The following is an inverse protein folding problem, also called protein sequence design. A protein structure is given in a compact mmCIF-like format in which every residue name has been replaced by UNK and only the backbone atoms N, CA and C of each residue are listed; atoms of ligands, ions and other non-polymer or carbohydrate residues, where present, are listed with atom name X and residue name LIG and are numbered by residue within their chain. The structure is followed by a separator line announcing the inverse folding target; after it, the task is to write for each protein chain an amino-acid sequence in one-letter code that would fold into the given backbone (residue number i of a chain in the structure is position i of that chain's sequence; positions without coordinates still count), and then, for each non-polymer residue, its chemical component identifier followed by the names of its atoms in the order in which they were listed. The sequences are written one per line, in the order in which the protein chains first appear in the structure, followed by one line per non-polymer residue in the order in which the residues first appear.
data_IF_003563597232
#
_entry.id   IF_003563597232
#
_cell.length_a   1.000
_cell.length_b   1.000
_cell.length_c   1.000
_cell.angle_alpha   90.00
_cell.angle_beta   90.00
_cell.angle_gamma   90.00
#
_symmetry.space_group_name_H-M   'P 1'
#
loop_
_entity.id
_entity.type
_entity.pdbx_description
1 polymer ?
#
# COMPACT_ATOMS: atom_id res chain seq x y z
N UNK A 1 23.98 -9.78 -50.24
CA UNK A 1 22.74 -10.09 -49.70
C UNK A 1 22.56 -8.71 -48.16
N UNK A 2 22.36 -8.17 -48.36
CA UNK A 2 22.23 -6.81 -47.50
C UNK A 2 21.27 -7.71 -46.09
N UNK A 3 21.52 -7.85 -45.10
CA UNK A 3 20.93 -7.88 -43.63
C UNK A 3 20.12 -6.68 -43.54
N UNK A 4 18.64 -7.37 -43.62
CA UNK A 4 17.37 -6.09 -43.23
C UNK A 4 17.74 -6.01 -41.99
N UNK A 5 17.01 -4.28 -41.32
CA UNK A 5 17.46 -4.43 -40.42
C UNK A 5 16.13 -4.96 -39.36
N UNK A 6 17.08 -5.44 -38.21
CA UNK A 6 15.74 -6.14 -36.99
C UNK A 6 14.46 -5.61 -36.68
N UNK A 7 13.15 -5.93 -36.63
CA UNK A 7 12.44 -5.37 -36.10
C UNK A 7 12.28 -4.60 -35.23
N UNK A 8 12.34 -3.05 -35.44
CA UNK A 8 11.62 -2.26 -34.22
C UNK A 8 11.11 -3.26 -33.06
N UNK A 9 11.68 -2.59 -31.97
CA UNK A 9 10.42 -3.59 -30.21
C UNK A 9 9.11 -2.50 -30.67
N UNK A 10 8.06 -3.00 -30.79
CA UNK A 10 6.32 -2.85 -31.06
C UNK A 10 6.68 -1.69 -29.97
N UNK A 11 6.25 -0.37 -30.40
CA UNK A 11 6.74 0.58 -29.38
C UNK A 11 4.95 0.60 -27.90
N UNK A 12 5.03 -0.09 -26.79
CA UNK A 12 4.50 0.11 -25.98
C UNK A 12 3.98 1.77 -25.92
N UNK A 13 2.65 1.63 -26.10
CA UNK A 13 1.64 2.92 -25.58
C UNK A 13 1.42 2.79 -24.11
N UNK A 14 2.29 3.69 -23.06
CA UNK A 14 1.93 3.85 -22.02
C UNK A 14 0.38 4.29 -21.56
N UNK A 15 -0.42 4.84 -22.17
CA UNK A 15 -1.56 5.21 -22.13
C UNK A 15 -2.61 4.13 -22.49
N UNK A 16 -2.36 3.35 -23.51
CA UNK A 16 -3.22 2.27 -23.96
C UNK A 16 -3.16 1.09 -22.71
N UNK A 17 -1.81 0.91 -22.48
CA UNK A 17 -1.67 -0.18 -21.23
C UNK A 17 -2.50 -0.08 -20.47
N UNK A 18 -2.07 1.49 -19.56
CA UNK A 18 -2.77 1.88 -18.23
C UNK A 18 -4.28 2.05 -18.17
N UNK A 19 -4.74 2.00 -19.59
CA UNK A 19 -6.10 2.85 -19.74
C UNK A 19 -6.86 3.90 -19.42
N UNK A 20 -5.96 4.28 -19.60
CA UNK A 20 -6.38 6.05 -19.57
C UNK A 20 -5.94 6.55 -20.61
N UNK A 21 -6.79 8.09 -20.82
CA UNK A 21 -6.60 9.36 -21.80
C UNK A 21 -6.10 10.58 -21.36
N UNK A 22 -5.13 11.22 -21.66
CA UNK A 22 -4.81 12.28 -21.41
C UNK A 22 -5.85 13.22 -21.87
N UNK A 23 -5.96 14.46 -21.54
CA UNK A 23 -7.33 15.36 -21.62
C UNK A 23 -5.97 16.39 -21.81
N UNK A 24 -6.95 17.42 -22.98
CA UNK A 24 -6.04 18.74 -23.18
C UNK A 24 -5.50 19.70 -22.39
N UNK A 25 -6.71 19.71 -21.01
CA UNK A 25 -6.24 20.62 -19.73
C UNK A 25 -5.36 19.78 -19.24
N UNK A 26 -4.56 18.58 -19.45
CA UNK A 26 -3.62 18.08 -18.43
C UNK A 26 -4.59 16.93 -17.30
N UNK A 27 -5.35 16.92 -17.52
CA UNK A 27 -6.24 15.87 -16.62
C UNK A 27 -6.26 14.69 -17.12
N UNK A 28 -6.62 13.78 -16.60
CA UNK A 28 -6.87 11.89 -17.29
C UNK A 28 -8.21 11.70 -17.24
N UNK A 29 -8.66 10.92 -18.22
CA UNK A 29 -9.69 10.26 -18.01
C UNK A 29 -9.11 8.58 -18.32
N UNK A 30 -10.33 7.77 -16.94
CA UNK A 30 -9.99 6.36 -16.79
C UNK A 30 -11.42 5.70 -17.05
N UNK A 31 -10.88 4.76 -18.00
CA UNK A 31 -12.19 3.73 -18.85
C UNK A 31 -12.10 2.33 -18.45
N UNK A 32 -11.45 1.76 -17.27
CA UNK A 32 -11.62 1.25 -16.81
C UNK A 32 -12.19 1.08 -15.28
N UNK A 33 -13.41 0.86 -14.52
CA UNK A 33 -13.85 0.66 -13.28
C UNK A 33 -12.73 -0.25 -12.96
N UNK A 34 -12.43 0.27 -11.84
CA UNK A 34 -12.28 -1.07 -10.91
C UNK A 34 -13.03 -1.81 -10.40
N UNK A 35 -13.33 -3.18 -10.31
CA UNK A 35 -14.21 -3.80 -9.34
C UNK A 35 -14.70 -3.49 -7.98
N UNK A 36 -15.41 -3.03 -7.95
CA UNK A 36 -16.08 -3.29 -6.38
C UNK A 36 -16.41 -3.76 -5.65
N UNK A 37 -16.62 -3.81 -4.50
CA UNK A 37 -17.72 -4.87 -3.39
C UNK A 37 -17.71 -4.07 -2.48
N UNK A 38 -18.81 -4.09 -2.17
CA UNK A 38 -19.88 -3.32 -1.00
C UNK A 38 -19.47 -3.89 0.05
N UNK A 39 -19.24 -2.91 1.41
CA UNK A 39 -18.66 -3.27 2.81
C UNK A 39 -20.06 -4.36 3.24
N UNK A 40 -19.64 -5.75 4.05
CA UNK A 40 -20.74 -6.43 4.40
C UNK A 40 -20.35 -6.59 6.31
N UNK A 41 -20.78 -5.47 6.90
CA UNK A 41 -20.60 -5.23 8.29
C UNK A 41 -21.58 -5.98 9.60
N UNK A 42 -22.33 -6.71 8.86
CA UNK A 42 -23.13 -8.20 9.35
C UNK A 42 -23.01 -9.77 8.82
N UNK A 43 -23.01 -10.79 9.52
CA UNK A 43 -23.02 -12.06 9.34
C UNK A 43 -24.13 -12.08 8.37
N UNK A 44 -24.02 -12.83 7.20
CA UNK A 44 -25.14 -13.25 6.00
C UNK A 44 -26.28 -13.40 6.70
N UNK A 45 -26.70 -14.36 7.94
CA UNK A 45 -27.74 -14.99 8.50
C UNK A 45 -28.24 -14.17 9.39
N UNK A 46 -27.98 -12.73 9.41
CA UNK A 46 -28.37 -11.65 9.36
C UNK A 46 -29.44 -10.82 9.01
N UNK A 47 -29.70 -11.39 7.46
CA UNK A 47 -30.08 -10.05 6.76
C UNK A 47 -31.54 -10.83 5.87
N UNK A 48 -32.37 -9.98 6.19
CA UNK A 48 -34.03 -10.73 5.38
C UNK A 48 -33.42 -11.02 3.92
N UNK A 49 -34.30 -12.28 3.60
CA UNK A 49 -33.90 -13.18 2.56
C UNK A 49 -34.20 -12.24 1.02
N UNK A 50 -34.54 -11.24 1.46
CA UNK A 50 -34.99 -10.16 -0.30
C UNK A 50 -33.30 -9.42 -0.68
N UNK A 51 -32.35 -9.44 0.17
CA UNK A 51 -31.07 -8.71 -0.06
C UNK A 51 -30.03 -9.75 -0.56
N UNK A 52 -30.33 -10.99 -0.67
CA UNK A 52 -29.23 -11.34 -0.51
C UNK A 52 -29.32 -12.28 -2.41
N UNK A 53 -28.84 -11.62 -3.41
CA UNK A 53 -27.82 -12.54 -4.41
C UNK A 53 -26.76 -12.89 -3.43
N UNK A 54 -26.65 -14.15 -3.55
CA UNK A 54 -25.45 -14.58 -2.84
C UNK A 54 -25.42 -16.12 -3.54
N UNK A 55 -24.32 -17.19 -3.52
CA UNK A 55 -24.03 -18.57 -3.84
C UNK A 55 -24.45 -18.94 -2.19
N UNK A 56 -25.08 -19.60 -1.71
CA UNK A 56 -25.61 -19.98 -0.34
C UNK A 56 -24.96 -21.42 -0.10
N UNK A 57 -23.73 -21.03 0.12
CA UNK A 57 -22.65 -22.37 0.81
C UNK A 57 -21.08 -21.95 1.00
N UNK A 58 -20.47 -20.79 0.96
CA UNK A 58 -19.27 -20.75 1.55
C UNK A 58 -19.34 -19.70 2.71
N UNK A 59 -18.37 -20.38 3.80
CA UNK A 59 -18.57 -19.54 4.88
C UNK A 59 -18.03 -18.36 5.03
N UNK A 60 -18.40 -17.82 5.76
CA UNK A 60 -18.21 -15.82 5.16
C UNK A 60 -17.06 -15.41 7.06
N UNK A 61 -15.39 -15.22 6.03
CA UNK A 61 -14.53 -15.43 6.65
C UNK A 61 -14.28 -14.22 7.28
N UNK A 62 -14.81 -12.81 6.31
CA UNK A 62 -14.47 -11.62 6.76
C UNK A 62 -15.61 -10.67 6.70
N UNK A 63 -16.01 -9.54 7.51
CA UNK A 63 -16.93 -9.02 7.72
C UNK A 63 -15.96 -7.58 7.14
N UNK A 64 -16.50 -6.60 6.67
CA UNK A 64 -16.06 -5.20 6.46
C UNK A 64 -16.93 -4.17 6.79
N UNK A 65 -16.33 -2.97 6.83
CA UNK A 65 -17.06 -1.56 7.12
C UNK A 65 -16.44 -0.34 6.20
N UNK A 66 -16.83 0.42 6.07
CA UNK A 66 -16.57 1.92 5.37
C UNK A 66 -16.31 2.62 6.63
N UNK A 67 -15.95 3.76 6.59
CA UNK A 67 -16.10 4.76 7.94
C UNK A 67 -15.33 5.95 6.93
N UNK A 68 -15.35 6.88 7.23
CA UNK A 68 -14.94 8.35 6.44
C UNK A 68 -14.34 8.63 7.04
N UNK A 69 -12.91 9.21 6.04
CA UNK A 69 -11.31 9.74 7.03
C UNK A 69 -11.78 11.27 6.96
N UNK A 70 -11.73 11.25 5.66
CA UNK A 70 -11.79 13.44 5.42
C UNK A 70 -13.31 12.94 5.02
N UNK A 71 -14.28 13.63 4.97
CA UNK A 71 -15.53 14.24 4.04
C UNK A 71 -15.15 15.44 2.59
N UNK A 72 -14.26 15.82 3.10
CA UNK A 72 -13.82 16.89 1.83
C UNK A 72 -13.12 16.54 0.85
N UNK A 73 -12.21 15.73 1.39
CA UNK A 73 -11.40 14.85 0.19
C UNK A 73 -12.07 13.41 -0.35
N UNK A 74 -12.91 12.76 -0.26
CA UNK A 74 -13.98 12.54 -0.23
C UNK A 74 -13.09 10.88 0.24
N UNK A 75 -12.21 10.63 0.92
CA UNK A 75 -11.57 9.17 1.76
C UNK A 75 -11.99 8.99 2.92
N UNK A 76 -11.99 7.79 2.76
CA UNK A 76 -12.67 6.81 3.66
C UNK A 76 -11.55 5.54 3.90
N UNK A 77 -11.58 5.01 5.20
CA UNK A 77 -11.16 3.53 5.44
C UNK A 77 -11.93 2.56 5.38
N UNK A 78 -11.48 1.21 4.59
CA UNK A 78 -12.61 -0.04 4.84
C UNK A 78 -11.92 -0.74 5.71
N UNK A 79 -12.31 -1.26 7.24
CA UNK A 79 -11.79 -1.88 7.86
C UNK A 79 -12.36 -3.44 7.55
N UNK A 80 -11.55 -4.29 7.74
CA UNK A 80 -11.61 -6.16 7.88
C UNK A 80 -11.70 -6.16 9.14
N UNK A 81 -12.42 -7.26 9.22
CA UNK A 81 -12.71 -8.38 10.79
C UNK A 81 -12.92 -9.46 10.24
N UNK A 82 -11.53 -10.47 11.07
CA UNK A 82 -12.10 -12.23 10.99
C UNK A 82 -13.04 -12.53 11.43
N UNK A 83 -14.34 -13.19 10.88
CA UNK A 83 -15.02 -13.95 11.36
C UNK A 83 -15.23 -15.49 11.10
N UNK A 84 -14.82 -16.56 12.27
CA UNK A 84 -15.19 -15.98 13.24
C UNK A 84 -13.54 -15.21 14.06
N UNK A 85 -13.86 -14.33 15.07
CA UNK A 85 -12.61 -13.79 15.61
C UNK A 85 -11.66 -14.93 16.15
N UNK A 86 -10.25 -15.04 15.67
CA UNK A 86 -9.17 -15.89 15.70
C UNK A 86 -9.12 -15.91 17.73
N UNK A 87 -8.44 -17.02 18.36
CA UNK A 87 -8.59 -17.06 19.64
C UNK A 87 -7.46 -15.56 19.91
N UNK A 88 -8.03 -15.04 21.06
CA UNK A 88 -6.85 -14.54 21.61
C UNK A 88 -5.30 -15.41 21.96
N UNK A 89 -4.37 -14.93 22.11
CA UNK A 89 -3.06 -15.34 22.10
C UNK A 89 -3.11 -15.61 23.78
N UNK A 90 -2.24 -16.70 24.24
CA UNK A 90 -1.99 -16.20 25.42
C UNK A 90 -1.33 -15.31 25.76
N UNK A 91 -1.24 -15.00 27.30
CA UNK A 91 -0.25 -14.06 27.85
C UNK A 91 1.24 -14.68 27.64
N UNK A 92 2.33 -13.75 27.27
CA UNK A 92 3.59 -14.27 26.81
C UNK A 92 3.91 -14.89 28.45
N UNK A 93 4.32 -15.93 27.90
CA UNK A 93 5.08 -16.62 29.41
C UNK A 93 6.85 -16.84 28.98
N UNK A 94 7.39 -16.36 30.08
CA UNK A 94 8.72 -15.93 30.01
C UNK A 94 10.18 -16.70 29.29
N UNK A 95 9.58 -17.75 28.54
CA UNK A 95 10.42 -18.75 28.61
C UNK A 95 10.27 -19.20 26.78
N UNK A 96 9.54 -19.09 25.66
CA UNK A 96 9.37 -19.50 24.36
C UNK A 96 9.58 -18.11 23.58
N UNK A 97 10.95 -18.33 22.80
CA UNK A 97 11.36 -17.96 21.25
C UNK A 97 10.20 -17.76 20.76
N UNK A 98 9.76 -16.50 19.55
CA UNK A 98 8.31 -16.96 18.90
C UNK A 98 8.95 -17.53 17.51
N UNK A 99 8.11 -18.90 17.42
CA UNK A 99 8.13 -19.82 16.88
C UNK A 99 7.30 -19.12 15.32
N UNK A 100 8.03 -19.33 14.31
CA UNK A 100 7.88 -18.90 13.00
C UNK A 100 6.17 -19.12 12.36
N UNK A 101 5.18 -18.56 12.72
CA UNK A 101 4.08 -18.02 11.59
C UNK A 101 3.10 -17.43 12.74
N UNK A 102 3.13 -16.13 12.77
CA UNK A 102 2.63 -14.94 13.53
C UNK A 102 1.44 -14.57 11.89
N UNK A 103 0.16 -15.30 11.95
CA UNK A 103 -1.13 -14.58 11.31
C UNK A 103 -0.68 -12.99 11.88
N UNK A 104 -1.14 -11.81 11.31
CA UNK A 104 -1.06 -10.34 11.25
C UNK A 104 -2.39 -10.36 11.99
N UNK A 105 -3.08 -10.10 13.00
CA UNK A 105 -4.97 -9.73 13.15
C UNK A 105 -5.03 -8.26 12.90
N UNK A 106 -3.60 -7.75 12.86
CA UNK A 106 -3.63 -5.77 13.31
C UNK A 106 -3.17 -5.41 11.54
N UNK A 107 -3.28 -5.57 10.62
CA UNK A 107 -2.72 -5.08 9.36
C UNK A 107 -3.78 -4.45 8.91
N UNK A 108 -3.14 -2.76 8.76
CA UNK A 108 -4.38 -2.00 7.98
C UNK A 108 -3.43 -1.93 6.87
N UNK A 109 -4.60 -2.59 6.00
CA UNK A 109 -4.53 -2.01 4.32
C UNK A 109 -5.22 -1.03 4.04
N UNK A 110 -4.17 0.13 3.64
CA UNK A 110 -4.34 1.38 3.28
C UNK A 110 -4.27 0.76 1.27
N UNK A 111 -5.56 1.50 1.09
CA UNK A 111 -5.90 1.51 -0.69
C UNK A 111 -5.12 2.57 -1.03
N UNK A 112 -5.04 2.71 -2.70
CA UNK A 112 -3.92 3.83 -3.41
C UNK A 112 -4.48 5.08 -2.92
N UNK A 113 -5.90 5.50 -2.52
CA UNK A 113 -6.23 6.54 -2.47
C UNK A 113 -5.47 7.37 -1.07
N UNK A 114 -4.62 7.79 -0.72
CA UNK A 114 -4.48 8.24 0.24
C UNK A 114 -3.28 8.80 0.02
N UNK A 115 -3.10 10.56 1.02
CA UNK A 115 -2.80 12.09 1.12
C UNK A 115 -1.57 11.41 2.20
N UNK A 116 -0.61 12.13 2.22
CA UNK A 116 0.58 12.27 3.51
C UNK A 116 -0.18 12.59 4.67
N UNK A 117 -1.56 13.37 4.81
CA UNK A 117 -1.79 13.46 5.82
C UNK A 117 -3.04 12.37 6.73
N UNK A 118 -3.10 11.28 6.14
CA UNK A 118 -3.46 9.97 6.33
C UNK A 118 -3.56 9.17 7.88
N UNK A 119 -2.10 9.12 8.07
CA UNK A 119 -1.72 8.68 9.29
C UNK A 119 -2.32 9.36 10.72
N UNK A 120 -2.05 10.69 10.80
CA UNK A 120 -2.51 11.14 11.78
C UNK A 120 -4.36 11.37 11.78
N UNK A 121 -4.81 11.09 10.74
CA UNK A 121 -6.36 11.24 10.46
C UNK A 121 -6.92 9.94 11.40
N UNK A 122 -6.03 8.79 10.74
CA UNK A 122 -7.16 7.06 11.35
C UNK A 122 -6.54 7.71 12.84
N UNK A 123 -5.65 8.32 13.53
CA UNK A 123 -5.48 8.28 15.12
C UNK A 123 -6.89 9.40 15.34
N UNK A 124 -7.50 10.28 14.50
CA UNK A 124 -8.50 11.23 14.94
C UNK A 124 -9.69 10.31 14.94
N UNK A 125 -9.90 9.34 13.79
CA UNK A 125 -11.12 8.54 13.75
C UNK A 125 -11.07 7.86 15.20
N UNK A 126 -9.93 7.47 15.55
CA UNK A 126 -9.80 6.72 16.90
C UNK A 126 -9.50 7.51 18.42
N UNK A 127 -10.49 8.83 17.77
CA UNK A 127 -10.81 9.76 19.32
C UNK A 127 -12.34 10.36 19.53
N UNK A 128 -13.28 9.92 18.68
CA UNK A 128 -14.80 10.13 18.85
C UNK A 128 -15.33 8.98 19.89
N UNK A 129 -15.71 9.03 21.26
CA UNK A 129 -15.97 8.07 21.93
C UNK A 129 -14.58 6.87 22.34
N UNK A 130 -14.27 7.11 23.56
CA UNK A 130 -12.90 6.35 24.21
C UNK A 130 -11.90 6.09 22.88
N UNK A 131 -11.85 6.80 22.21
CA UNK A 131 -11.31 6.74 20.62
C UNK A 131 -11.17 5.37 19.79
N UNK A 132 -12.19 4.45 19.32
CA UNK A 132 -12.11 3.30 19.16
C UNK A 132 -13.37 3.42 18.12
N UNK A 133 -13.42 2.92 17.22
CA UNK A 133 -14.87 2.51 16.33
C UNK A 133 -15.11 1.51 16.98
N UNK A 134 -16.17 0.76 18.13
CA UNK A 134 -17.09 0.22 18.63
C UNK A 134 -16.74 -1.25 17.83
N UNK A 135 -16.99 -0.85 16.47
CA UNK A 135 -16.87 -2.18 15.68
C UNK A 135 -15.59 -3.08 15.55
N UNK A 136 -14.23 -2.22 15.94
CA UNK A 136 -13.31 -2.73 16.23
C UNK A 136 -12.74 -2.93 17.40
N UNK A 137 -13.95 -3.14 18.50
CA UNK A 137 -13.62 -3.14 20.17
C UNK A 137 -13.73 -5.00 20.12
N UNK A 138 -12.36 -5.29 21.00
CA UNK A 138 -12.19 -6.93 21.14
C UNK A 138 -11.35 -7.33 19.81
N UNK A 139 -11.50 -6.64 18.73
CA UNK A 139 -10.95 -7.05 17.76
C UNK A 139 -9.33 -6.94 17.39
N UNK A 140 -9.11 -5.47 17.84
CA UNK A 140 -7.63 -5.09 17.76
C UNK A 140 -7.04 -5.01 18.86
N UNK A 141 -5.69 -5.37 18.76
CA UNK A 141 -4.82 -4.78 19.73
C UNK A 141 -3.60 -3.43 19.08
N UNK A 142 -3.86 -1.91 19.42
CA UNK A 142 -3.40 -0.81 19.04
C UNK A 142 -2.25 -0.89 19.70
N UNK A 143 -1.73 -1.62 20.57
CA UNK A 143 -0.33 -1.40 20.83
C UNK A 143 0.81 -2.31 20.40
N UNK A 144 -0.01 -2.87 19.08
CA UNK A 144 0.92 -3.63 18.09
C UNK A 144 0.09 -3.13 16.96
N UNK A 145 0.24 -2.36 16.45
CA UNK A 145 0.27 -1.87 14.86
C UNK A 145 0.89 -2.18 13.96
N UNK A 146 0.81 -2.68 12.43
CA UNK A 146 1.43 -2.33 11.48
C UNK A 146 1.32 -1.33 10.21
N UNK A 147 1.74 -0.84 9.44
CA UNK A 147 1.54 -0.17 8.28
C UNK A 147 1.99 -1.01 7.30
N UNK A 148 1.17 -1.50 6.66
CA UNK A 148 1.12 -2.51 4.95
C UNK A 148 1.15 -1.45 4.01
N UNK A 149 1.79 -1.64 3.21
CA UNK A 149 1.34 -1.15 1.42
C UNK A 149 2.04 -2.44 0.52
N UNK A 150 1.62 -2.22 -0.69
CA UNK A 150 1.92 -3.06 -1.67
C UNK A 150 2.30 -1.59 -2.79
N UNK A 151 3.78 -1.99 -3.37
CA UNK A 151 3.84 -1.00 -4.55
C UNK A 151 3.70 0.54 -4.63
N UNK A 152 3.37 0.80 -5.07
CA UNK A 152 2.97 2.19 -4.78
C UNK A 152 2.44 2.72 -3.53
N UNK A 153 1.60 1.99 -3.03
CA UNK A 153 1.10 1.73 -1.58
C UNK A 153 2.30 1.47 -0.12
N UNK A 154 3.12 0.81 -0.79
CA UNK A 154 4.82 0.52 0.10
C UNK A 154 4.93 1.92 0.26
N UNK A 155 5.18 2.66 -1.04
CA UNK A 155 5.94 3.99 -1.08
C UNK A 155 5.22 5.26 0.18
N UNK A 156 3.94 5.30 0.22
CA UNK A 156 3.03 6.05 0.78
C UNK A 156 3.53 5.54 2.24
N UNK A 157 3.04 4.22 2.13
CA UNK A 157 3.67 3.50 3.78
C UNK A 157 5.52 3.52 4.52
N UNK A 158 6.51 3.94 3.57
CA UNK A 158 7.72 4.41 3.88
C UNK A 158 7.33 5.74 4.48
N UNK A 159 6.66 6.80 3.46
CA UNK A 159 6.94 8.41 3.60
C UNK A 159 5.55 8.31 4.88
N UNK A 160 4.79 7.78 5.42
CA UNK A 160 4.00 7.66 6.25
C UNK A 160 4.91 7.60 7.74
N UNK A 161 5.51 6.58 7.04
CA UNK A 161 6.24 5.96 8.64
C UNK A 161 7.37 7.22 8.94
N UNK A 162 7.84 7.69 8.25
CA UNK A 162 8.74 8.45 8.08
C UNK A 162 8.51 10.00 9.09
N UNK A 163 7.10 10.07 8.76
CA UNK A 163 6.38 11.29 8.92
C UNK A 163 5.78 11.12 10.43
N UNK A 164 5.37 10.24 10.93
CA UNK A 164 4.46 9.76 12.32
C UNK A 164 5.92 9.07 13.26
N UNK A 165 7.35 9.09 12.45
CA UNK A 165 8.87 8.99 13.38
C UNK A 165 8.77 10.03 14.18
N UNK A 166 8.28 9.92 15.35
CA UNK A 166 8.48 11.20 16.62
C UNK A 166 7.16 11.66 17.01
N UNK A 167 6.27 11.15 16.42
CA UNK A 167 5.10 11.30 17.04
C UNK A 167 4.23 10.59 18.26
N UNK A 168 3.89 11.04 18.94
CA UNK A 168 3.31 10.66 20.23
C UNK A 168 1.85 10.16 20.02
N UNK A 169 1.74 8.84 19.12
CA UNK A 169 0.17 8.21 18.96
C UNK A 169 -0.87 7.26 19.64
N UNK A 170 -0.57 7.50 20.83
CA UNK A 170 -1.47 6.82 21.72
C UNK A 170 -2.34 7.05 22.37
N UNK A 171 -3.21 5.72 22.00
CA UNK A 171 -2.86 4.72 22.34
C UNK A 171 -2.33 3.57 21.51
N UNK A 172 -2.35 3.66 19.98
CA UNK A 172 -1.79 3.41 19.29
C UNK A 172 0.00 3.28 19.32
N UNK A 173 0.41 2.02 18.86
CA UNK A 173 1.84 2.10 18.68
C UNK A 173 2.69 1.33 17.07
N UNK A 174 2.93 1.75 16.44
CA UNK A 174 3.64 1.35 15.87
C UNK A 174 4.87 0.70 15.43
N UNK A 175 4.44 -0.76 15.25
CA UNK A 175 5.65 -1.52 15.23
C UNK A 175 6.67 -1.70 14.55
N UNK A 176 5.96 -1.74 13.25
CA UNK A 176 6.99 -2.40 12.39
C UNK A 176 6.48 -1.52 10.81
N UNK A 177 7.14 -1.48 10.10
CA UNK A 177 6.04 -1.18 8.00
C UNK A 177 6.73 -2.73 7.58
N UNK A 178 5.44 -3.22 6.51
CA UNK A 178 5.78 -4.08 5.84
C UNK A 178 5.84 -3.61 4.32
N UNK A 179 6.38 -3.56 3.50
CA UNK A 179 6.87 -3.25 2.43
C UNK A 179 6.72 -4.53 1.36
N UNK A 180 5.48 -4.42 0.70
CA UNK A 180 5.73 -5.19 -0.40
C UNK A 180 5.90 -4.96 -1.66
N UNK A 181 7.01 -4.78 -2.37
CA UNK A 181 7.75 -4.11 -3.35
C UNK A 181 7.48 -2.99 -3.66
N UNK A 182 8.23 -2.03 -2.81
CA UNK A 182 8.20 -1.09 -2.68
C UNK A 182 8.51 -0.48 -4.17
N UNK A 183 7.77 0.62 -4.14
CA UNK A 183 7.48 1.13 -5.66
C UNK A 183 8.88 2.23 -5.57
N UNK A 184 10.07 2.18 -5.68
CA UNK A 184 10.72 3.63 -5.91
C UNK A 184 11.41 3.51 -7.18
N UNK A 185 11.97 4.81 -7.68
CA UNK A 185 12.57 4.95 -9.02
C UNK A 185 13.82 6.05 -8.84
N UNK A 186 14.51 6.58 -9.65
CA UNK A 186 15.61 7.20 -9.89
C UNK A 186 16.14 7.52 -11.74
N UNK A 187 16.60 8.51 -11.56
CA UNK A 187 17.01 8.66 -13.01
C UNK A 187 17.78 8.11 -13.66
N UNK A 188 18.34 7.64 -13.10
CA UNK A 188 19.96 6.48 -13.77
C UNK A 188 18.93 5.63 -13.44
N UNK A 189 19.22 4.53 -14.59
CA UNK A 189 18.28 3.38 -14.76
C UNK A 189 19.36 2.10 -13.69
N UNK A 190 18.36 1.43 -13.08
CA UNK A 190 19.00 0.09 -12.59
C UNK A 190 19.34 -0.84 -13.52
N UNK A 191 20.07 -2.25 -13.35
CA UNK A 191 19.85 -3.18 -14.85
C UNK A 191 18.93 -3.93 -14.50
N UNK A 192 17.93 -4.13 -13.27
CA UNK A 192 16.84 -4.85 -13.55
C UNK A 192 16.07 -4.16 -13.89
N UNK A 193 15.72 -2.90 -14.22
CA UNK A 193 14.84 -1.86 -15.04
C UNK A 193 15.31 -2.26 -16.75
N UNK A 194 16.22 -2.23 -17.10
CA UNK A 194 17.18 -1.88 -18.81
C UNK A 194 16.68 -3.60 -19.02
N UNK A 195 17.02 -4.71 -18.16
CA UNK A 195 17.07 -6.40 -18.65
C UNK A 195 15.24 -6.36 -18.31
N UNK A 196 14.43 -5.73 -17.98
CA UNK A 196 12.72 -5.76 -18.17
C UNK A 196 12.49 -4.73 -18.54
N UNK A 197 13.25 -3.97 -19.52
CA UNK A 197 12.71 -2.58 -20.21
C UNK A 197 11.33 -3.19 -20.70
N UNK A 198 10.77 -4.32 -21.83
CA UNK A 198 9.67 -4.71 -21.75
C UNK A 198 8.43 -5.76 -20.96
N UNK A 199 9.04 -5.41 -19.72
CA UNK A 199 7.85 -6.00 -18.83
C UNK A 199 6.50 -5.98 -19.37
N UNK A 200 5.68 -7.06 -18.63
CA UNK A 200 4.46 -6.83 -19.29
C UNK A 200 3.39 -6.53 -18.77
N UNK A 201 3.98 -6.35 -17.14
CA UNK A 201 3.16 -5.35 -16.37
C UNK A 201 3.60 -3.65 -16.03
N UNK A 202 5.17 -3.85 -15.91
CA UNK A 202 5.41 -2.74 -16.30
C UNK A 202 6.84 -2.31 -16.39
N UNK A 203 6.50 -1.82 -17.72
CA UNK A 203 7.41 -1.66 -18.85
C UNK A 203 7.81 -0.46 -18.63
N UNK A 204 9.44 -0.04 -19.05
CA UNK A 204 10.33 1.31 -18.39
C UNK A 204 9.35 2.08 -18.81
N UNK A 205 8.59 2.45 -20.06
CA UNK A 205 8.14 3.72 -20.59
C UNK A 205 6.64 3.72 -19.78
N UNK A 206 6.04 2.65 -19.56
CA UNK A 206 4.65 3.13 -18.44
C UNK A 206 5.23 3.68 -16.83
N UNK A 207 6.50 2.76 -16.37
CA UNK A 207 6.87 3.37 -15.04
C UNK A 207 7.50 4.88 -15.03
N UNK A 208 8.13 5.22 -16.86
CA UNK A 208 8.52 6.88 -16.53
C UNK A 208 7.22 7.59 -16.25
N UNK A 209 5.98 6.69 -17.41
CA UNK A 209 4.68 8.13 -17.44
C UNK A 209 4.73 7.91 -15.96
N UNK A 210 4.17 6.89 -14.94
CA UNK A 210 3.56 6.99 -13.93
C UNK A 210 4.29 7.80 -12.55
N UNK A 211 5.72 8.26 -12.65
CA UNK A 211 6.18 9.12 -11.76
C UNK A 211 6.12 10.27 -12.16
N UNK A 212 5.90 10.92 -14.12
CA UNK A 212 5.92 12.17 -14.28
C UNK A 212 4.14 12.74 -14.04
N UNK A 213 3.46 11.67 -14.05
CA UNK A 213 1.86 11.62 -13.27
C UNK A 213 1.96 12.28 -11.89
N UNK A 214 2.71 11.04 -10.89
CA UNK A 214 2.93 11.18 -9.73
C UNK A 214 3.85 12.31 -8.65
N UNK A 215 4.76 12.69 -9.25
CA UNK A 215 5.91 14.29 -8.97
C UNK A 215 5.22 15.34 -9.04
N UNK A 216 5.78 15.79 -8.51
CA UNK A 216 5.36 17.52 -8.54
C UNK A 216 5.95 18.23 -9.67
N UNK A 217 5.33 19.29 -10.22
CA UNK A 217 5.81 19.52 -11.41
C UNK A 217 7.04 20.20 -11.25
N UNK A 218 8.23 19.60 -12.65
CA UNK A 218 9.45 20.43 -12.33
C UNK A 218 10.24 19.74 -11.96
N UNK A 219 10.28 18.34 -11.34
CA UNK A 219 11.25 17.77 -10.72
C UNK A 219 11.31 16.52 -11.24
N UNK A 220 12.42 15.86 -11.21
CA UNK A 220 12.90 14.47 -11.52
C UNK A 220 12.85 13.56 -10.90
N UNK A 221 13.12 11.94 -11.21
CA UNK A 221 12.67 11.07 -10.78
C UNK A 221 14.00 10.71 -9.40
N UNK A 222 14.90 11.84 -9.09
CA UNK A 222 15.93 11.62 -8.09
C UNK A 222 14.89 12.29 -6.59
N UNK A 223 13.64 12.86 -6.98
CA UNK A 223 12.95 13.55 -5.96
C UNK A 223 13.31 12.78 -4.87
N UNK A 224 12.71 12.97 -3.84
CA UNK A 224 12.96 11.94 -2.62
C UNK A 224 11.72 11.16 -2.25
N UNK A 225 10.52 11.51 -2.80
CA UNK A 225 9.07 10.62 -2.99
C UNK A 225 9.57 9.89 -3.95
N UNK A 226 10.42 9.56 -4.88
CA UNK A 226 10.60 8.74 -6.22
C UNK A 226 12.34 7.74 -5.84
N UNK A 227 12.94 8.66 -5.30
CA UNK A 227 14.34 8.17 -4.68
C UNK A 227 14.65 8.17 -3.83
N UNK A 228 14.14 7.55 -2.26
CA UNK A 228 14.55 7.24 -0.93
C UNK A 228 15.80 7.35 -1.09
N UNK A 229 16.78 7.26 -1.24
CA UNK A 229 17.98 7.21 -0.97
C UNK A 229 18.97 8.54 -2.02
N UNK A 230 18.47 9.25 -2.44
CA UNK A 230 18.92 10.68 -3.57
C UNK A 230 19.01 11.23 -1.92
N UNK A 231 18.19 11.41 -0.82
CA UNK A 231 18.20 12.74 0.34
C UNK A 231 18.76 12.46 1.23
N UNK A 232 20.03 11.65 1.34
CA UNK A 232 21.13 11.16 2.30
C UNK A 232 21.50 12.67 3.36
N UNK A 233 20.76 11.90 4.44
CA UNK A 233 21.59 13.18 5.49
C UNK A 233 20.82 13.83 6.56
N UNK A 234 19.47 13.59 6.88
CA UNK A 234 18.54 14.13 7.52
C UNK A 234 18.26 13.31 9.24
N UNK A 235 18.91 12.05 8.96
CA UNK A 235 18.78 11.16 10.29
C UNK A 235 17.12 10.17 10.43
N UNK A 236 16.20 10.81 9.81
CA UNK A 236 14.73 10.41 9.73
C UNK A 236 14.99 8.83 9.31
N UNK A 237 15.17 8.47 8.93
CA UNK A 237 15.44 6.79 8.51
C UNK A 237 15.58 5.80 9.93
N UNK A 238 16.63 6.32 10.54
CA UNK A 238 17.09 5.33 11.96
C UNK A 238 15.82 5.84 13.30
N UNK A 239 15.02 6.32 12.35
CA UNK A 239 13.76 7.04 13.78
C UNK A 239 12.79 5.61 13.39
N UNK A 240 12.48 5.16 12.36
CA UNK A 240 11.83 4.29 11.80
C UNK A 240 11.62 2.74 12.19
N UNK A 241 10.27 2.24 12.58
CA UNK A 241 10.37 1.00 13.49
C UNK A 241 10.93 -0.29 12.23
N UNK A 242 11.09 -1.55 12.65
CA UNK A 242 11.37 -2.70 12.31
C UNK A 242 10.82 -2.78 10.39
N UNK A 243 11.56 -2.97 9.48
CA UNK A 243 11.24 -3.09 8.41
C UNK A 243 11.13 -4.50 7.90
N UNK A 244 10.09 -4.65 7.24
CA UNK A 244 10.40 -5.91 6.27
C UNK A 244 10.14 -5.48 4.92
N UNK A 245 10.72 -5.74 4.06
CA UNK A 245 10.67 -5.89 2.77
C UNK A 245 10.87 -6.79 2.07
N UNK A 246 9.13 -7.08 1.32
CA UNK A 246 9.26 -8.21 0.10
C UNK A 246 9.93 -7.63 -1.20
N UNK A 247 10.66 -8.42 -1.82
CA UNK A 247 10.87 -8.23 -3.31
C UNK A 247 10.36 -9.90 -4.20
N UNK A 248 10.50 -9.25 -5.39
CA UNK A 248 10.62 -10.82 -6.40
C UNK A 248 11.73 -10.06 -7.30
N UNK A 249 12.16 -11.56 -8.08
CA UNK A 249 13.11 -11.58 -8.48
C UNK A 249 12.81 -11.02 -10.07
N UNK A 250 11.93 -11.32 -10.75
CA UNK A 250 11.01 -10.58 -12.29
C UNK A 250 10.06 -9.34 -12.01
N UNK A 251 10.82 -8.82 -10.84
CA UNK A 251 10.15 -7.56 -10.90
C UNK A 251 11.40 -6.23 -11.46
N UNK A 252 10.70 -5.54 -12.16
CA UNK A 252 11.89 -4.43 -12.79
C UNK A 252 12.49 -3.74 -11.71
N UNK A 253 11.88 -3.15 -10.50
CA UNK A 253 12.17 -1.97 -9.61
C UNK A 253 12.82 -3.13 -8.46
N UNK A 254 13.71 -4.13 -8.72
CA UNK A 254 14.21 -5.04 -7.67
C UNK A 254 15.16 -4.60 -7.14
N UNK A 255 16.25 -4.04 -8.11
CA UNK A 255 17.22 -3.25 -7.56
C UNK A 255 17.04 -2.32 -6.92
N UNK A 256 16.38 -1.69 -7.25
CA UNK A 256 15.83 -0.24 -6.31
C UNK A 256 15.49 -0.95 -5.03
N UNK A 257 14.52 -1.95 -5.06
CA UNK A 257 13.70 -2.51 -3.80
C UNK A 257 15.35 -3.05 -2.98
N UNK A 258 16.43 -3.89 -3.53
CA UNK A 258 17.76 -4.07 -2.51
C UNK A 258 18.40 -2.47 -2.35
N UNK A 259 19.11 -2.04 -3.25
CA UNK A 259 19.54 -0.50 -2.93
C UNK A 259 18.58 0.35 -1.30
N UNK A 260 17.05 0.38 -1.34
CA UNK A 260 16.44 1.09 -0.36
C UNK A 260 16.84 -0.17 0.56
N UNK A 261 16.45 -1.86 0.76
CA UNK A 261 17.16 -2.73 1.93
C UNK A 261 18.18 -2.10 2.32
N UNK A 262 19.44 -2.28 1.65
CA UNK A 262 20.91 -1.26 2.05
C UNK A 262 21.19 -0.58 2.54
N UNK A 263 19.99 0.50 2.50
CA UNK A 263 20.09 1.61 3.07
C UNK A 263 19.03 2.01 4.38
N UNK A 264 18.54 0.90 4.17
CA UNK A 264 17.33 1.03 5.49
C UNK A 264 18.51 0.20 7.28
#
# INVERSE_FOLDING_TARGET
MADQPSSSPTSIDPYKLLKILPNPDGSLTRFTPFPTVSPTPTPTESIPATAAESDSNSPQLVLSKDTPLNPENKTFLRLFKPHPLPPKPPPPSHHLLPRSTAWLPNTLFFQPTMTPSTPSRVHRLASDVNGCDPWLENAVEFSRCFLMGGSAGANIVYHAGLRVSGDDLLPMKIRGLILNQPYFGGVHRTESEMRLISDRTLPLVVNDLMWAMALPKGVDRDHEYCNPTAGVGDGRIERLPRCLVRGYGGDPLMDRQKEFVAFL
#
